data_IF_757264181790
#
_entry.id   IF_757264181790
#
_cell.length_a   1.000
_cell.length_b   1.000
_cell.length_c   1.000
_cell.angle_alpha   90.00
_cell.angle_beta   90.00
_cell.angle_gamma   90.00
#
_symmetry.space_group_name_H-M   'P 1'
#
loop_
_entity.id
_entity.type
_entity.pdbx_description
1 polymer ?
#
# COMPACT_ATOMS: atom_id res chain seq x y z
N UNK A 1 -6.61 13.41 -24.87
CA UNK A 1 -8.35 13.94 -25.38
C UNK A 1 -9.40 13.81 -24.75
N UNK A 2 -10.62 14.32 -24.44
CA UNK A 2 -11.01 14.43 -22.79
C UNK A 2 -11.60 12.88 -23.19
N UNK A 3 -11.91 12.62 -24.10
CA UNK A 3 -12.67 10.96 -24.15
C UNK A 3 -12.00 10.04 -24.02
N UNK A 4 -10.65 9.78 -23.93
CA UNK A 4 -9.36 9.05 -23.64
C UNK A 4 -9.25 8.84 -22.22
N UNK A 5 -9.09 10.06 -21.88
CA UNK A 5 -8.68 10.43 -20.64
C UNK A 5 -10.18 10.01 -19.46
N UNK A 6 -11.32 10.35 -19.73
CA UNK A 6 -12.52 10.27 -19.46
C UNK A 6 -12.90 8.44 -19.25
N UNK A 7 -12.14 7.82 -20.38
CA UNK A 7 -12.28 5.93 -20.42
C UNK A 7 -11.20 5.54 -19.47
N UNK A 8 -10.35 6.07 -19.18
CA UNK A 8 -8.87 5.29 -18.41
C UNK A 8 -9.21 6.12 -16.97
N UNK A 9 -9.81 7.11 -16.45
CA UNK A 9 -10.14 7.01 -15.38
C UNK A 9 -11.61 6.60 -14.46
N UNK A 10 -11.79 6.01 -15.72
CA UNK A 10 -12.87 4.69 -15.45
C UNK A 10 -12.32 3.31 -14.98
N UNK A 11 -11.10 3.33 -15.21
CA UNK A 11 -10.62 1.78 -15.10
C UNK A 11 -9.75 2.08 -13.81
N UNK A 12 -10.45 0.89 -13.22
CA UNK A 12 -9.77 0.51 -11.57
C UNK A 12 -8.60 -0.41 -11.96
N UNK A 13 -9.23 -1.85 -12.35
CA UNK A 13 -8.32 -2.49 -12.55
C UNK A 13 -7.35 -3.19 -13.84
N UNK A 14 -6.06 -2.69 -13.95
CA UNK A 14 -5.65 -2.74 -15.13
C UNK A 14 -4.18 -3.38 -14.62
N UNK A 15 -3.80 -4.49 -15.75
CA UNK A 15 -2.22 -4.57 -15.26
C UNK A 15 -1.43 -3.70 -15.94
N UNK A 16 -1.85 -3.38 -17.67
CA UNK A 16 -1.12 -2.78 -18.64
C UNK A 16 -2.37 -1.82 -19.07
N UNK A 17 -2.49 -0.60 -19.54
CA UNK A 17 -3.38 0.06 -19.95
C UNK A 17 -2.15 0.80 -21.56
N UNK A 18 -2.33 0.36 -22.42
CA UNK A 18 -1.72 1.23 -23.78
C UNK A 18 -2.82 1.57 -24.81
N UNK A 19 -2.72 2.98 -25.14
CA UNK A 19 -3.50 3.96 -25.59
C UNK A 19 -3.16 3.88 -26.74
N UNK A 20 -4.09 4.09 -28.09
CA UNK A 20 -3.89 4.60 -29.14
C UNK A 20 -3.24 3.67 -30.30
N UNK A 21 -3.89 3.52 -31.67
CA UNK A 21 -3.04 2.66 -32.30
C UNK A 21 -1.78 3.01 -33.01
N UNK A 22 -0.65 4.04 -32.32
CA UNK A 22 0.47 3.47 -32.15
C UNK A 22 1.46 3.14 -31.35
N UNK A 23 0.49 2.50 -29.85
CA UNK A 23 1.01 1.61 -28.67
C UNK A 23 0.71 -0.09 -28.70
N UNK A 24 1.56 -0.54 -29.95
CA UNK A 24 1.34 -1.96 -30.15
C UNK A 24 2.06 -2.82 -28.43
N UNK A 25 1.11 -3.98 -28.49
CA UNK A 25 1.50 -4.56 -26.97
C UNK A 25 3.16 -4.98 -27.41
N UNK A 26 3.72 -5.37 -28.22
CA UNK A 26 4.83 -5.92 -28.82
C UNK A 26 5.79 -4.43 -28.12
N UNK A 27 5.70 -3.10 -28.70
CA UNK A 27 6.77 -2.05 -28.18
C UNK A 27 6.48 -2.14 -26.50
N UNK A 28 5.54 -2.15 -26.16
CA UNK A 28 5.33 -2.41 -24.46
C UNK A 28 6.10 -3.06 -23.84
N UNK A 29 6.05 -4.38 -24.12
CA UNK A 29 7.05 -5.47 -23.63
C UNK A 29 8.67 -5.55 -23.68
N UNK A 30 9.05 -4.77 -24.90
CA UNK A 30 10.17 -4.55 -25.55
C UNK A 30 11.10 -3.16 -25.04
N UNK A 31 10.59 -2.60 -25.48
CA UNK A 31 11.21 -0.91 -25.79
C UNK A 31 10.00 0.27 -24.80
N UNK A 32 9.34 0.02 -24.64
CA UNK A 32 8.41 1.56 -24.28
C UNK A 32 8.95 1.52 -23.12
N UNK A 33 9.52 0.31 -21.97
CA UNK A 33 9.73 0.47 -20.64
C UNK A 33 9.19 0.16 -19.18
N UNK A 34 7.26 0.35 -20.23
CA UNK A 34 6.67 -0.36 -19.48
C UNK A 34 7.00 -1.95 -18.74
N UNK A 35 6.46 -2.39 -17.46
CA UNK A 35 7.13 -3.77 -17.16
C UNK A 35 6.13 -5.02 -17.89
N UNK A 36 6.80 -6.14 -18.92
CA UNK A 36 6.08 -6.93 -19.28
C UNK A 36 5.39 -8.29 -18.17
N UNK A 37 6.35 -8.04 -16.79
CA UNK A 37 5.57 -9.49 -16.02
C UNK A 37 4.48 -8.27 -14.68
N UNK A 38 3.04 -8.85 -15.90
CA UNK A 38 2.24 -7.93 -15.43
C UNK A 38 1.13 -9.48 -15.00
N UNK A 39 0.08 -8.98 -13.87
CA UNK A 39 -0.82 -10.02 -13.34
C UNK A 39 -1.81 -10.07 -14.06
N UNK A 40 -1.90 -11.29 -14.02
CA UNK A 40 -2.66 -12.31 -14.49
C UNK A 40 -3.99 -12.59 -13.74
N UNK A 41 -4.88 -13.31 -15.01
CA UNK A 41 -6.09 -14.70 -13.73
C UNK A 41 -6.98 -13.28 -12.98
N UNK A 42 -7.15 -12.53 -13.39
CA UNK A 42 -7.75 -11.23 -12.54
C UNK A 42 -6.93 -10.33 -11.26
N UNK A 43 -6.00 -10.51 -11.41
CA UNK A 43 -4.89 -10.53 -9.91
C UNK A 43 -4.55 -9.19 -10.18
N UNK A 44 -5.12 -8.34 -11.27
CA UNK A 44 -5.02 -6.54 -11.49
C UNK A 44 -6.02 -5.98 -10.75
N UNK A 45 -6.85 -6.78 -9.56
CA UNK A 45 -7.59 -6.21 -8.85
C UNK A 45 -6.84 -6.25 -7.40
N UNK A 46 -5.57 -6.82 -7.20
CA UNK A 46 -4.69 -7.33 -5.81
C UNK A 46 -3.26 -6.67 -6.04
N UNK A 47 -2.62 -6.63 -7.38
CA UNK A 47 -1.44 -7.05 -7.26
C UNK A 47 -0.75 -5.55 -8.69
N UNK A 48 0.26 -5.26 -8.44
CA UNK A 48 0.56 -4.46 -9.83
C UNK A 48 1.69 -5.46 -10.48
N UNK A 49 2.05 -4.97 -11.99
CA UNK A 49 3.33 -5.37 -12.70
C UNK A 49 4.86 -5.52 -11.94
N UNK A 50 5.80 -6.04 -12.13
CA UNK A 50 6.97 -6.19 -10.92
C UNK A 50 7.97 -4.84 -11.77
N UNK A 51 7.84 -3.95 -10.71
CA UNK A 51 8.44 -2.81 -10.90
C UNK A 51 10.17 -2.72 -9.75
N UNK A 52 10.72 -1.90 -9.55
CA UNK A 52 11.75 -1.20 -8.98
C UNK A 52 11.07 -2.16 -7.34
N UNK A 53 10.03 -1.23 -6.86
CA UNK A 53 9.40 -1.26 -5.61
C UNK A 53 9.28 -3.14 -5.41
N UNK A 54 9.33 -3.69 -6.17
CA UNK A 54 8.99 -5.42 -6.15
C UNK A 54 10.05 -5.67 -4.87
N UNK A 55 11.30 -5.30 -5.89
CA UNK A 55 12.45 -5.62 -4.93
C UNK A 55 12.84 -4.60 -3.54
N UNK A 56 12.57 -3.70 -3.39
CA UNK A 56 12.58 -2.83 -2.19
C UNK A 56 11.84 -3.79 -0.98
N UNK A 57 12.55 -3.31 0.10
CA UNK A 57 11.06 -3.89 1.64
C UNK A 57 10.95 -2.48 2.55
N UNK A 58 9.99 -2.10 2.87
CA UNK A 58 9.11 -1.29 3.16
C UNK A 58 9.77 -1.02 4.52
N UNK A 59 9.78 -0.23 5.72
CA UNK A 59 10.08 -0.31 6.63
C UNK A 59 9.62 0.63 7.29
N UNK A 60 8.34 0.85 8.37
CA UNK A 60 7.93 1.72 8.72
C UNK A 60 8.88 2.26 10.45
N UNK A 61 8.60 3.44 10.13
CA UNK A 61 9.60 4.40 11.63
C UNK A 61 8.68 5.00 12.77
N UNK A 62 9.03 4.77 13.73
CA UNK A 62 8.03 5.78 14.38
C UNK A 62 8.62 6.80 15.62
N UNK A 63 8.42 7.18 16.35
CA UNK A 63 9.21 7.78 17.27
C UNK A 63 7.81 8.47 18.61
N UNK A 64 7.74 8.28 19.78
CA UNK A 64 7.05 9.13 20.62
C UNK A 64 7.97 9.39 21.83
N UNK A 65 7.56 10.40 22.24
CA UNK A 65 8.11 11.38 23.27
C UNK A 65 6.70 11.18 24.32
N UNK A 66 7.13 11.39 25.77
CA UNK A 66 6.81 10.95 26.90
C UNK A 66 4.81 11.95 26.84
N UNK A 67 5.01 12.57 25.86
CA UNK A 67 3.63 13.43 25.88
C UNK A 67 2.65 12.76 24.95
N UNK A 68 2.90 12.14 24.22
CA UNK A 68 2.69 11.40 23.35
C UNK A 68 2.16 10.09 23.79
N UNK A 69 2.96 9.40 24.47
CA UNK A 69 3.06 8.29 25.23
C UNK A 69 1.72 8.14 26.13
N UNK A 70 1.51 9.52 27.06
CA UNK A 70 0.66 9.38 28.34
C UNK A 70 -1.05 9.87 27.85
N UNK A 71 -0.86 10.47 26.38
CA UNK A 71 -1.62 11.04 25.60
C UNK A 71 -2.86 9.59 24.80
N UNK A 72 -1.55 8.41 24.60
CA UNK A 72 -2.11 7.15 24.04
C UNK A 72 -2.37 5.99 25.45
N UNK A 73 -1.53 6.20 26.27
CA UNK A 73 -2.19 5.22 27.09
C UNK A 73 -3.43 4.86 27.70
N UNK A 74 -4.18 5.90 27.85
CA UNK A 74 -5.83 5.24 28.30
C UNK A 74 -6.41 4.21 27.06
N UNK A 75 -5.96 4.88 25.77
CA UNK A 75 -6.98 3.61 24.76
C UNK A 75 -6.39 2.37 24.60
N UNK A 76 -4.82 2.14 24.72
CA UNK A 76 -4.07 1.58 24.01
C UNK A 76 -4.30 0.31 25.72
N UNK A 77 -4.33 1.09 27.12
CA UNK A 77 -4.76 0.36 28.07
C UNK A 77 -6.22 -0.24 28.58
N UNK A 78 -7.03 0.77 27.27
CA UNK A 78 -8.28 0.18 27.75
C UNK A 78 -8.80 -1.13 26.43
N UNK A 79 -7.98 -1.34 25.30
CA UNK A 79 -8.24 -1.82 24.50
C UNK A 79 -7.69 -3.40 24.65
N UNK A 80 -6.13 -2.80 25.54
CA UNK A 80 -5.59 -4.20 25.62
C UNK A 80 -5.92 -5.07 26.86
N UNK A 81 -6.61 -4.52 27.72
CA UNK A 81 -7.77 -5.08 28.71
C UNK A 81 -8.92 -5.71 27.68
N UNK A 82 -9.60 -5.11 27.38
CA UNK A 82 -10.52 -5.59 26.37
C UNK A 82 -10.48 -6.70 26.02
N UNK A 83 -9.41 -7.05 24.89
CA UNK A 83 -9.06 -8.19 23.96
C UNK A 83 -8.11 -9.13 24.73
N UNK A 84 -7.78 -8.74 26.23
CA UNK A 84 -6.86 -9.55 27.05
C UNK A 84 -5.57 -9.90 27.27
N UNK A 85 -4.55 -9.28 26.82
CA UNK A 85 -3.48 -8.38 26.17
C UNK A 85 -2.68 -8.01 27.76
N UNK A 86 -2.85 -8.71 28.53
CA UNK A 86 -2.44 -7.76 29.75
C UNK A 86 -0.80 -7.07 29.81
N UNK A 87 -0.09 -8.32 29.03
CA UNK A 87 1.55 -7.66 28.89
C UNK A 87 1.78 -6.58 27.92
N UNK A 88 0.24 -6.25 26.91
CA UNK A 88 0.76 -4.74 26.37
C UNK A 88 0.04 -4.05 26.97
N UNK A 89 -0.98 -3.77 27.85
CA UNK A 89 -1.37 -2.93 29.13
C UNK A 89 -0.22 -2.42 30.11
N UNK A 90 0.41 -3.46 30.69
CA UNK A 90 1.58 -3.61 31.35
C UNK A 90 2.71 -2.54 30.89
N UNK A 91 2.89 -2.72 29.32
CA UNK A 91 3.94 -1.79 28.63
C UNK A 91 3.91 -0.55 28.84
N UNK A 92 2.33 -0.02 29.01
CA UNK A 92 2.22 1.21 29.39
C UNK A 92 2.31 1.73 30.48
N UNK A 93 1.32 1.13 31.04
CA UNK A 93 1.31 1.19 33.14
C UNK A 93 2.09 1.20 33.76
N UNK A 94 3.81 0.93 33.37
CA UNK A 94 5.08 1.41 33.80
C UNK A 94 5.77 2.43 33.40
N UNK A 95 5.18 3.15 32.13
CA UNK A 95 5.88 3.93 31.63
C UNK A 95 5.15 5.19 31.83
N UNK A 96 3.57 5.18 32.53
CA UNK A 96 3.17 6.52 32.64
C UNK A 96 3.17 6.61 34.08
N UNK A 97 2.97 7.78 35.03
CA UNK A 97 2.85 7.95 36.37
C UNK A 97 1.54 7.51 36.68
#
# INVERSE_FOLDING_TARGET
>A
DDAVDTVVDRLVNAGEILIGQHTPFSAANFVIGCPASLPTSGFANVSSGVTAATFLKRTAIARSDERALARMTPSVVALADHEGFPAHAAALRRRTP
#
